data_IF_441440111865
#
_entry.id   IF_441440111865
#
_cell.length_a   1.000
_cell.length_b   1.000
_cell.length_c   1.000
_cell.angle_alpha   90.00
_cell.angle_beta   90.00
_cell.angle_gamma   90.00
#
_symmetry.space_group_name_H-M   'P 1'
#
loop_
_entity.id
_entity.type
_entity.pdbx_description
1 polymer ?
#
# COMPACT_ATOMS: atom_id res chain seq x y z
N UNK A 1 27.03 -13.73 12.64
CA UNK A 1 26.14 -13.43 12.02
C UNK A 1 24.86 -12.30 12.09
N UNK A 2 24.85 -10.94 11.42
CA UNK A 2 23.33 -10.61 11.65
C UNK A 2 22.61 -10.36 11.01
N UNK A 3 21.47 -11.11 11.91
CA UNK A 3 20.17 -10.96 11.41
C UNK A 3 19.81 -10.55 10.43
N UNK A 4 19.25 -11.35 9.16
CA UNK A 4 18.82 -10.16 8.39
C UNK A 4 17.08 -9.58 8.65
N UNK A 5 16.92 -8.55 8.82
CA UNK A 5 15.57 -7.76 9.03
C UNK A 5 14.68 -8.96 7.89
N UNK A 6 13.57 -9.62 8.74
CA UNK A 6 12.35 -9.85 7.54
C UNK A 6 11.89 -8.46 7.02
N UNK A 7 11.90 -7.69 7.60
CA UNK A 7 11.24 -6.53 6.84
C UNK A 7 11.65 -5.94 5.52
N UNK A 8 11.01 -5.55 4.37
CA UNK A 8 11.41 -4.92 3.91
C UNK A 8 11.70 -3.34 4.09
N UNK A 9 12.52 -2.68 3.70
CA UNK A 9 12.52 -1.62 3.55
C UNK A 9 12.26 -0.72 2.38
N UNK A 10 11.67 -0.15 2.02
CA UNK A 10 11.59 0.50 0.33
C UNK A 10 12.45 1.74 0.27
N UNK A 11 12.87 2.34 -0.68
CA UNK A 11 13.77 3.34 -1.34
C UNK A 11 13.21 4.65 -0.72
N UNK A 12 11.65 4.85 -0.38
CA UNK A 12 11.16 5.77 -0.49
C UNK A 12 11.30 6.54 -1.16
N UNK A 13 10.99 6.41 -2.59
CA UNK A 13 11.29 7.15 -3.73
C UNK A 13 9.76 6.84 -4.44
N UNK A 14 9.37 8.60 -5.37
CA UNK A 14 8.27 8.92 -5.70
C UNK A 14 8.40 9.43 -7.07
N UNK A 15 7.50 9.29 -8.02
CA UNK A 15 7.49 10.36 -9.21
C UNK A 15 5.77 11.39 -9.31
N UNK A 16 6.63 12.54 -9.44
CA UNK A 16 5.53 13.51 -9.62
C UNK A 16 4.87 13.16 -11.07
N UNK A 17 3.25 12.99 -10.86
CA UNK A 17 2.40 13.20 -11.77
C UNK A 17 1.45 14.79 -12.42
N UNK A 18 1.19 15.01 -13.30
CA UNK A 18 0.05 15.91 -13.41
C UNK A 18 -0.68 15.84 -12.56
N UNK A 19 -1.21 15.25 -11.92
CA UNK A 19 -2.50 14.99 -11.10
C UNK A 19 -2.12 15.02 -9.28
N UNK A 20 -0.76 14.82 -9.16
CA UNK A 20 -0.33 14.71 -7.76
C UNK A 20 1.10 13.66 -7.57
N UNK A 21 0.90 12.24 -7.51
CA UNK A 21 2.22 11.62 -7.40
C UNK A 21 1.80 10.35 -7.31
N UNK A 22 3.01 9.19 -7.67
CA UNK A 22 2.94 8.03 -7.43
C UNK A 22 4.23 7.44 -6.82
N UNK A 23 3.60 6.34 -6.27
CA UNK A 23 4.70 5.63 -5.44
C UNK A 23 5.27 4.17 -6.43
N UNK A 24 5.83 3.48 -6.19
CA UNK A 24 6.18 1.87 -6.70
C UNK A 24 6.61 0.99 -5.82
N UNK A 25 5.86 0.13 -5.87
CA UNK A 25 5.83 -1.27 -4.72
C UNK A 25 7.60 -1.01 -3.87
N UNK A 26 8.87 -0.57 -5.31
CA UNK A 26 10.11 -1.08 -4.81
C UNK A 26 10.28 -0.14 -3.56
N UNK A 27 9.65 1.17 -3.38
CA UNK A 27 9.17 2.43 -2.25
C UNK A 27 8.76 2.36 -1.28
N UNK A 28 7.84 0.67 -0.70
CA UNK A 28 6.92 0.85 0.41
C UNK A 28 7.84 -0.56 1.27
N UNK A 29 7.49 0.46 2.10
CA UNK A 29 7.91 -0.67 2.92
C UNK A 29 6.73 -2.07 3.51
N UNK A 30 7.51 -3.20 3.91
CA UNK A 30 6.79 -4.66 3.67
C UNK A 30 7.22 -5.32 4.45
N UNK A 31 6.24 -4.92 5.34
CA UNK A 31 6.50 -6.67 6.77
C UNK A 31 6.53 -8.07 5.98
N UNK A 32 7.93 -8.81 6.41
CA UNK A 32 8.14 -10.00 5.78
C UNK A 32 8.70 -10.04 4.36
N UNK A 33 8.54 -8.95 3.96
CA UNK A 33 8.90 -8.26 2.43
C UNK A 33 10.63 -9.02 1.98
N UNK A 34 11.54 -9.43 2.83
CA UNK A 34 12.86 -9.89 2.76
C UNK A 34 12.86 -11.31 2.62
N UNK A 35 11.76 -12.01 2.72
CA UNK A 35 11.59 -13.47 2.68
C UNK A 35 10.81 -13.89 1.64
N UNK A 36 11.22 -14.41 0.64
CA UNK A 36 11.11 -15.18 -0.73
C UNK A 36 9.78 -16.16 -0.28
N UNK A 37 9.45 -16.56 0.84
CA UNK A 37 8.28 -17.52 0.77
C UNK A 37 7.34 -16.51 1.47
N UNK A 38 7.41 -15.44 1.51
CA UNK A 38 6.06 -14.70 1.64
C UNK A 38 5.80 -13.65 0.59
N UNK A 39 7.31 -12.66 0.35
CA UNK A 39 6.98 -12.06 -1.05
C UNK A 39 7.71 -12.46 -1.97
N UNK A 40 7.41 -11.52 -3.48
CA UNK A 40 8.18 -11.35 -4.53
C UNK A 40 8.15 -10.35 -4.92
N UNK A 41 9.40 -9.42 -3.98
CA UNK A 41 10.06 -8.00 -4.18
C UNK A 41 10.02 -7.88 -5.92
N UNK A 42 9.96 -6.46 -6.65
CA UNK A 42 10.12 -6.25 -7.64
C UNK A 42 11.54 -5.71 -7.92
N UNK A 43 12.26 -6.39 -9.19
CA UNK A 43 13.44 -6.12 -9.72
C UNK A 43 13.71 -5.09 -10.15
N UNK A 44 12.50 -4.68 -10.85
CA UNK A 44 12.56 -3.13 -11.27
C UNK A 44 11.95 -1.65 -10.95
N UNK A 45 12.22 -1.02 -11.21
CA UNK A 45 11.22 0.33 -9.93
C UNK A 45 9.86 0.19 -10.39
N UNK A 46 8.98 -0.16 -11.97
CA UNK A 46 7.76 -0.35 -11.62
C UNK A 46 7.06 -1.69 -12.04
N UNK A 47 7.93 -2.39 -11.13
CA UNK A 47 7.74 -4.14 -11.23
C UNK A 47 6.47 -3.75 -10.22
N UNK A 48 5.34 -5.04 -10.11
CA UNK A 48 4.58 -5.33 -8.83
C UNK A 48 5.40 -6.07 -7.60
N UNK A 49 4.50 -5.91 -6.80
CA UNK A 49 5.02 -7.06 -5.63
C UNK A 49 4.26 -7.37 -5.35
N UNK A 50 4.54 -9.02 -5.68
CA UNK A 50 3.92 -9.99 -5.17
C UNK A 50 3.65 -10.95 -3.92
N UNK A 51 2.35 -11.16 -3.47
CA UNK A 51 1.95 -11.83 -2.28
C UNK A 51 2.14 -13.28 -2.23
N UNK A 52 3.29 -13.92 -1.93
CA UNK A 52 2.84 -15.58 -2.36
C UNK A 52 1.99 -16.12 -1.00
N UNK A 53 2.32 -15.78 0.04
CA UNK A 53 1.31 -15.83 1.27
C UNK A 53 1.63 -15.56 2.84
N UNK A 54 0.64 -14.84 2.97
CA UNK A 54 0.81 -14.45 4.92
C UNK A 54 -0.18 -14.48 5.79
N UNK A 55 0.03 -14.74 7.22
CA UNK A 55 -1.00 -14.29 7.84
C UNK A 55 -1.06 -13.20 8.75
N UNK A 56 -0.55 -12.16 8.48
CA UNK A 56 -0.05 -10.77 8.61
C UNK A 56 -0.37 -9.47 7.21
N UNK A 57 -0.79 -8.87 6.99
CA UNK A 57 -0.41 -8.57 5.54
C UNK A 57 -0.23 -6.99 6.06
N UNK A 58 1.34 -6.51 6.01
CA UNK A 58 1.31 -4.93 6.48
C UNK A 58 2.00 -4.44 5.31
N UNK A 59 1.87 -3.67 4.98
CA UNK A 59 2.71 -2.39 3.58
C UNK A 59 2.37 -1.15 3.71
N UNK A 60 3.48 -0.44 4.45
CA UNK A 60 3.37 0.98 4.59
C UNK A 60 4.35 2.19 3.35
N UNK A 61 3.56 3.12 3.55
CA UNK A 61 4.65 3.95 2.59
C UNK A 61 4.32 5.38 3.18
N UNK A 62 5.51 6.34 2.88
CA UNK A 62 5.28 7.45 2.67
C UNK A 62 5.54 8.74 1.77
N UNK A 63 4.95 9.77 1.65
CA UNK A 63 5.48 10.82 0.19
C UNK A 63 5.98 11.92 1.69
N UNK A 64 7.25 12.60 1.27
CA UNK A 64 7.73 13.42 2.55
C UNK A 64 8.48 14.76 1.00
N UNK A 65 6.88 15.72 0.65
CA UNK A 65 7.34 16.81 -0.19
C UNK A 65 6.47 17.81 0.61
N UNK A 66 7.55 19.10 0.42
CA UNK A 66 7.11 20.55 0.89
C UNK A 66 5.81 21.23 0.00
N UNK A 67 5.75 20.35 -1.33
CA UNK A 67 4.13 20.84 -1.65
C UNK A 67 3.02 20.15 -1.43
N UNK A 68 3.14 18.93 -0.86
CA UNK A 68 1.76 18.67 -0.02
C UNK A 68 1.17 19.59 0.88
N UNK A 69 1.87 19.93 1.97
CA UNK A 69 1.41 21.05 2.65
C UNK A 69 0.93 22.03 2.11
N UNK A 70 1.11 22.15 0.60
CA UNK A 70 -0.01 23.40 -0.20
C UNK A 70 -1.20 23.18 -0.54
N UNK A 71 -1.44 21.64 -0.35
CA UNK A 71 -3.16 21.75 -0.76
C UNK A 71 -4.11 21.14 0.58
N UNK A 72 -5.09 20.69 0.71
CA UNK A 72 -5.85 20.33 1.99
C UNK A 72 -6.48 18.99 1.75
N UNK A 73 -6.61 18.73 0.86
CA UNK A 73 -6.81 17.22 0.87
C UNK A 73 -5.93 16.27 -0.53
N UNK A 74 -6.24 14.95 -0.42
CA UNK A 74 -5.79 14.04 -1.25
C UNK A 74 -6.69 12.37 -0.80
N UNK A 75 -6.52 12.18 -1.98
CA UNK A 75 -7.30 11.08 -2.39
C UNK A 75 -6.04 10.30 -2.67
N UNK A 76 -6.17 8.66 -1.72
CA UNK A 76 -5.18 7.58 -1.98
C UNK A 76 -5.37 6.81 -2.59
N UNK A 77 -5.13 6.20 -3.45
CA UNK A 77 -5.49 4.86 -4.20
C UNK A 77 -4.50 3.89 -4.28
N UNK A 78 -4.68 3.04 -3.62
CA UNK A 78 -4.18 1.63 -4.06
C UNK A 78 -4.77 0.84 -5.71
N UNK A 79 -3.77 0.74 -6.88
CA UNK A 79 -3.95 -0.26 -7.52
C UNK A 79 -3.26 -1.29 -7.29
N UNK A 80 -3.94 -2.59 -7.37
CA UNK A 80 -3.92 -4.05 -7.00
C UNK A 80 -4.50 -5.36 -7.71
N UNK A 81 -3.79 -6.12 -8.32
CA UNK A 81 -4.68 -7.07 -8.28
C UNK A 81 -4.95 -8.46 -8.38
N UNK A 82 -5.39 -9.46 -7.95
CA UNK A 82 -5.59 -10.97 -7.89
C UNK A 82 -5.27 -11.60 -8.90
N UNK A 83 -3.97 -12.61 -8.55
CA UNK A 83 -3.91 -13.82 -9.41
C UNK A 83 -4.81 -14.66 -9.56
N UNK A 84 -4.93 -15.82 -10.50
CA UNK A 84 -6.29 -16.59 -10.46
C UNK A 84 -6.01 -17.71 -9.69
N UNK A 85 -4.80 -17.95 -8.82
CA UNK A 85 -4.89 -18.78 -7.78
C UNK A 85 -4.80 -18.46 -6.41
N UNK A 86 -5.35 -16.61 -6.34
CA UNK A 86 -5.42 -15.90 -5.25
C UNK A 86 -6.19 -16.64 -4.28
N UNK A 87 -6.00 -16.57 -3.27
CA UNK A 87 -6.63 -17.26 -1.87
C UNK A 87 -6.56 -17.19 -0.66
N UNK A 88 -7.68 -17.23 0.36
CA UNK A 88 -8.18 -16.18 1.78
C UNK A 88 -8.60 -14.72 1.64
N UNK A 89 -9.10 -14.34 0.50
CA UNK A 89 -9.52 -13.15 0.62
C UNK A 89 -11.11 -13.04 0.93
N UNK A 90 -12.09 -14.09 0.50
CA UNK A 90 -13.02 -13.97 0.80
C UNK A 90 -13.68 -13.66 2.06
N UNK A 91 -13.13 -13.78 3.07
CA UNK A 91 -13.25 -13.56 4.53
C UNK A 91 -12.48 -12.36 5.00
N UNK A 92 -11.61 -11.94 4.40
CA UNK A 92 -10.25 -11.31 5.04
C UNK A 92 -10.23 -10.03 3.81
N UNK A 93 -11.17 -8.87 4.89
CA UNK A 93 -11.20 -7.22 4.43
C UNK A 93 -9.75 -7.20 4.68
N UNK A 94 -9.32 -6.59 3.42
CA UNK A 94 -8.35 -4.99 3.41
C UNK A 94 -8.36 -3.84 4.20
N UNK A 95 -8.07 -2.97 4.77
CA UNK A 95 -8.06 -1.94 5.93
C UNK A 95 -6.93 -1.18 4.60
N UNK A 96 -7.22 0.04 4.36
CA UNK A 96 -6.73 1.13 3.80
C UNK A 96 -6.24 2.36 4.87
N UNK A 97 -5.29 2.58 4.82
CA UNK A 97 -5.06 3.70 6.11
C UNK A 97 -4.17 4.86 5.30
N UNK A 98 -4.61 6.19 5.87
CA UNK A 98 -4.45 7.47 4.80
C UNK A 98 -3.99 8.39 6.55
N UNK A 99 -2.22 9.45 6.57
CA UNK A 99 -2.36 10.12 7.68
C UNK A 99 -1.50 11.56 7.39
N UNK A 100 -1.87 12.30 8.01
CA UNK A 100 -1.25 13.45 7.50
C UNK A 100 -1.89 14.19 8.65
N UNK A 101 -0.79 14.84 9.16
CA UNK A 101 -0.60 15.40 10.48
C UNK A 101 -1.18 15.47 11.53
N UNK A 102 -1.68 15.24 12.58
CA UNK A 102 -2.66 14.24 13.48
C UNK A 102 -3.91 13.75 12.97
N UNK A 103 -4.64 13.88 11.76
CA UNK A 103 -5.50 13.38 11.07
C UNK A 103 -5.22 11.91 10.38
N UNK A 104 -5.94 10.79 11.16
CA UNK A 104 -5.66 9.40 10.66
C UNK A 104 -7.08 8.74 9.88
N UNK A 105 -7.12 8.44 8.88
CA UNK A 105 -8.35 8.23 8.22
C UNK A 105 -8.10 6.24 8.01
N UNK A 106 -9.56 5.24 8.43
CA UNK A 106 -8.99 4.21 7.86
C UNK A 106 -10.49 3.63 7.33
N UNK A 107 -10.24 2.81 5.93
CA UNK A 107 -11.32 2.44 5.21
C UNK A 107 -11.19 0.76 4.99
N UNK A 108 -12.46 0.41 5.33
CA UNK A 108 -12.14 -1.18 5.00
C UNK A 108 -12.54 -1.93 3.85
N UNK A 109 -11.85 -2.82 2.92
CA UNK A 109 -12.13 -2.96 1.68
C UNK A 109 -12.29 -4.14 1.36
N UNK A 110 -13.32 -4.92 0.88
CA UNK A 110 -13.30 -6.43 0.44
C UNK A 110 -12.43 -6.65 -1.69
N UNK A 111 -11.48 -7.53 -1.45
CA UNK A 111 -11.17 -7.66 -2.81
C UNK A 111 -11.75 -8.25 -3.86
N UNK A 112 -12.52 -9.28 -3.25
CA UNK A 112 -13.05 -10.69 -4.06
C UNK A 112 -14.28 -10.17 -4.34
N UNK A 113 -14.69 -9.02 -4.45
CA UNK A 113 -16.32 -8.38 -5.27
C UNK A 113 -15.78 -8.13 -6.62
N UNK A 114 -14.80 -8.33 -7.19
CA UNK A 114 -14.41 -7.69 -8.80
C UNK A 114 -14.40 -9.33 -9.38
N UNK A 115 -14.43 -10.61 -8.69
CA UNK A 115 -13.45 -11.50 -9.33
C UNK A 115 -14.12 -11.82 -10.99
N UNK A 116 -13.23 -11.49 -11.79
CA UNK A 116 -12.88 -11.97 -13.03
C UNK A 116 -11.58 -11.87 -13.26
N UNK A 117 -10.49 -12.94 -13.10
CA UNK A 117 -9.39 -12.81 -13.00
C UNK A 117 -8.43 -11.85 -14.16
N UNK A 118 -7.47 -11.19 -13.41
CA UNK A 118 -6.79 -9.54 -14.35
C UNK A 118 -7.58 -8.33 -14.30
N UNK A 119 -8.42 -8.15 -13.67
CA UNK A 119 -8.72 -6.86 -13.93
C UNK A 119 -8.15 -6.24 -12.73
N UNK A 120 -7.73 -4.91 -12.96
CA UNK A 120 -7.26 -3.94 -12.05
C UNK A 120 -8.14 -3.53 -11.00
N UNK A 121 -7.73 -3.51 -9.36
CA UNK A 121 -8.88 -3.69 -8.21
C UNK A 121 -8.08 -2.35 -8.06
N UNK A 122 -9.16 -1.01 -7.92
CA UNK A 122 -8.26 0.27 -7.32
C UNK A 122 -9.19 0.93 -6.46
N UNK A 123 -8.76 0.42 -4.97
CA UNK A 123 -9.28 1.14 -4.05
C UNK A 123 -8.81 2.56 -3.15
N UNK A 124 -9.44 3.47 -2.63
CA UNK A 124 -8.90 4.61 -2.37
C UNK A 124 -9.38 5.07 -0.96
N UNK A 125 -8.70 5.66 -0.51
CA UNK A 125 -9.08 6.70 0.64
C UNK A 125 -8.84 8.13 0.66
N UNK A 126 -9.89 9.12 0.85
CA UNK A 126 -9.40 10.41 1.01
C UNK A 126 -9.07 10.58 2.42
N UNK A 127 -8.07 11.53 2.25
CA UNK A 127 -7.99 12.48 3.65
C UNK A 127 -7.53 13.72 3.20
N UNK A 128 -8.09 14.39 4.69
CA UNK A 128 -7.75 16.10 4.91
C UNK A 128 -6.19 16.38 5.47
N UNK A 129 -5.66 17.22 5.52
CA UNK A 129 -4.60 17.87 6.16
C UNK A 129 -5.09 18.36 7.39
N UNK A 130 -4.55 17.26 8.21
CA UNK A 130 -4.55 17.51 9.85
C UNK A 130 -3.76 18.84 10.54
N UNK A 131 -3.96 19.19 11.73
CA UNK A 131 -2.96 19.90 12.53
C UNK A 131 -1.54 19.23 12.95
N UNK A 132 -0.47 20.19 13.12
CA UNK A 132 0.38 19.89 14.43
C UNK A 132 1.75 19.38 12.88
N UNK A 133 2.74 18.88 13.97
CA UNK A 133 3.85 18.27 13.01
C UNK A 133 3.65 17.07 11.56
N UNK A 134 4.42 17.27 11.01
CA UNK A 134 4.64 15.92 9.58
C UNK A 134 3.17 16.30 8.98
N UNK A 135 2.61 17.80 8.70
CA UNK A 135 2.34 18.48 7.90
C UNK A 135 2.54 18.69 6.45
N UNK A 136 4.21 18.11 5.98
CA UNK A 136 4.72 18.11 5.05
C UNK A 136 5.09 16.74 4.73
N UNK A 137 4.36 15.69 5.12
CA UNK A 137 4.45 14.34 5.33
C UNK A 137 2.69 14.04 5.08
N UNK A 138 2.54 12.54 3.68
CA UNK A 138 1.55 11.88 3.88
C UNK A 138 1.92 10.41 3.98
N UNK A 139 1.09 9.99 5.46
CA UNK A 139 1.36 8.60 5.57
C UNK A 139 0.65 7.27 5.16
N UNK A 140 0.66 6.41 4.50
CA UNK A 140 -0.59 5.37 3.89
C UNK A 140 0.36 4.08 4.22
N UNK A 141 -1.36 2.77 4.28
CA UNK A 141 -0.82 1.57 4.22
C UNK A 141 -2.06 1.10 4.06
N UNK A 142 -1.63 -0.43 3.48
CA UNK A 142 -2.72 -1.71 3.34
C UNK A 142 -2.41 -2.61 4.68
N UNK A 143 -4.03 -3.30 5.01
CA UNK A 143 -3.12 -4.27 6.35
C UNK A 143 -4.53 -5.47 6.56
N UNK A 144 -3.98 -5.86 6.67
CA UNK A 144 -4.75 -7.37 6.85
C UNK A 144 -4.48 -8.02 8.27
N UNK A 145 -4.43 -7.54 8.92
CA UNK A 145 -3.35 -8.11 10.41
C UNK A 145 -4.45 -9.22 11.63
N UNK A 146 -5.45 -9.08 11.41
CA UNK A 146 -6.56 -9.39 12.56
C UNK A 146 -6.95 -10.63 12.68
N UNK A 147 -7.25 -11.22 11.08
CA UNK A 147 -8.10 -12.18 11.38
C UNK A 147 -7.02 -13.23 11.23
N UNK A 148 -5.58 -13.56 10.96
CA UNK A 148 -4.90 -14.58 11.20
C UNK A 148 -4.54 -15.60 9.94
N UNK A 149 -5.65 -15.53 9.32
CA UNK A 149 -6.06 -16.07 7.93
C UNK A 149 -4.86 -16.35 6.91
N UNK A 150 -4.46 -17.42 6.54
CA UNK A 150 -3.70 -17.32 5.57
C UNK A 150 -4.00 -16.66 4.32
N UNK A 151 -3.64 -15.66 3.29
CA UNK A 151 -4.14 -15.29 1.96
C UNK A 151 -2.75 -14.80 1.02
N UNK A 152 -2.85 -15.17 0.27
CA UNK A 152 -1.76 -14.88 -0.91
C UNK A 152 -2.53 -14.65 -2.27
N UNK A 153 -1.62 -14.36 -3.52
CA UNK A 153 -1.96 -13.82 -4.32
C UNK A 153 -2.43 -12.40 -5.04
N UNK A 154 -2.15 -11.48 -3.94
CA UNK A 154 -2.25 -10.67 -4.46
C UNK A 154 -0.73 -9.54 -4.72
N UNK A 155 -1.19 -8.87 -6.23
CA UNK A 155 0.00 -8.18 -6.48
C UNK A 155 -0.28 -6.52 -6.37
N UNK A 156 0.16 -5.86 -5.58
CA UNK A 156 0.35 -4.49 -5.30
C UNK A 156 1.09 -3.54 -6.84
N UNK A 157 0.98 -3.13 -7.21
CA UNK A 157 0.95 -2.17 -8.71
C UNK A 157 1.75 -0.89 -8.46
N UNK A 158 0.97 -0.20 -7.70
CA UNK A 158 0.96 1.47 -7.08
C UNK A 158 -0.07 1.91 -5.84
N UNK A 159 1.07 2.92 -5.33
CA UNK A 159 -0.52 3.76 -5.05
C UNK A 159 -0.15 5.50 -5.59
N UNK A 160 -1.39 5.64 -5.62
CA UNK A 160 -1.19 7.06 -6.40
C UNK A 160 -2.13 7.69 -5.22
N UNK A 161 -1.23 9.21 -5.20
CA UNK A 161 -1.59 10.18 -4.32
C UNK A 161 -2.08 11.35 -5.38
N UNK A 162 -3.85 11.49 -5.29
CA UNK A 162 -4.00 12.54 -6.40
C UNK A 162 -5.34 13.92 -5.73
N UNK A 163 -4.77 14.64 -6.01
CA UNK A 163 -5.14 16.64 -5.68
C UNK A 163 -6.94 16.21 -5.81
N UNK A 164 -7.25 16.55 -4.65
CA UNK A 164 -8.74 16.61 -4.74
C UNK A 164 -9.24 18.09 -4.39
#
# INVERSE_FOLDING_TARGET
MASKSLHYQGNHTFSKTEKGYIVYPKSLNIVWGNDKSYWKLPNYEKDDAELIQVNWLEVTGCIDNTNIAKKISYEIGFTMSLMTDAFGWRDSPVYLMAKWGDNTQWRKVNLTTEINGKKMISKTIKITKGKGNNTDKIYFGLYEVWNKKWKGGLKIHSVNLTET
#
